data_IF_593127905278
#
_entry.id   IF_593127905278
#
_cell.length_a   1.000
_cell.length_b   1.000
_cell.length_c   1.000
_cell.angle_alpha   90.00
_cell.angle_beta   90.00
_cell.angle_gamma   90.00
#
_symmetry.space_group_name_H-M   'P 1'
#
loop_
_entity.id
_entity.type
_entity.pdbx_description
1 polymer ?
#
# COMPACT_ATOMS: atom_id res chain seq x y z
N UNK A 1 112.56 30.85 59.39
CA UNK A 1 112.14 31.43 58.18
C UNK A 1 111.51 30.64 56.76
N UNK A 2 111.21 29.23 57.64
CA UNK A 2 110.67 28.31 56.82
C UNK A 2 109.12 27.90 56.93
N UNK A 3 108.86 28.42 57.01
CA UNK A 3 107.13 28.55 57.54
C UNK A 3 106.22 29.40 56.30
N UNK A 4 107.25 31.01 55.83
CA UNK A 4 106.15 31.17 54.96
C UNK A 4 106.53 31.32 53.26
N UNK A 5 107.32 30.47 53.24
CA UNK A 5 107.95 29.51 51.77
C UNK A 5 106.41 28.14 51.54
N UNK A 6 106.04 27.63 52.54
CA UNK A 6 104.96 26.70 52.72
C UNK A 6 104.11 27.29 52.71
N UNK A 7 103.86 28.55 52.94
CA UNK A 7 102.41 28.80 53.06
C UNK A 7 101.98 29.71 51.35
N UNK A 8 103.24 30.44 51.24
CA UNK A 8 103.25 30.94 49.87
C UNK A 8 103.00 29.88 48.93
N UNK A 9 103.35 28.75 48.46
CA UNK A 9 103.20 27.75 48.07
C UNK A 9 101.97 27.08 47.65
N UNK A 10 101.54 26.76 49.24
CA UNK A 10 100.30 26.34 49.09
C UNK A 10 98.83 27.17 48.53
N UNK A 11 98.96 28.43 48.82
CA UNK A 11 97.93 29.29 48.91
C UNK A 11 98.32 30.12 47.21
N UNK A 12 99.43 29.74 46.37
CA UNK A 12 99.95 29.91 45.04
C UNK A 12 98.59 28.41 44.09
N UNK A 13 98.92 27.48 44.78
CA UNK A 13 98.36 26.28 44.55
C UNK A 13 96.69 26.41 44.32
N UNK A 14 96.48 26.33 45.95
CA UNK A 14 95.04 26.94 45.93
C UNK A 14 94.45 28.10 44.84
N UNK A 15 95.29 29.04 44.50
CA UNK A 15 94.76 30.24 43.45
C UNK A 15 94.69 29.78 42.28
N UNK A 16 95.85 29.10 41.81
CA UNK A 16 96.21 27.73 40.57
C UNK A 16 94.23 26.51 40.34
N UNK A 17 94.41 26.20 41.46
CA UNK A 17 93.31 25.68 41.38
C UNK A 17 91.65 26.24 41.31
N UNK A 18 91.75 27.46 41.84
CA UNK A 18 90.67 27.94 41.52
C UNK A 18 90.61 28.81 40.50
N UNK A 19 91.56 29.04 39.76
CA UNK A 19 91.63 29.63 38.62
C UNK A 19 91.52 28.66 37.60
N UNK A 20 92.03 27.59 37.18
CA UNK A 20 91.39 26.18 36.35
C UNK A 20 89.95 25.99 36.32
N UNK A 21 89.71 25.96 38.12
CA UNK A 21 88.06 25.84 37.98
C UNK A 21 86.71 26.77 37.87
N UNK A 22 87.59 27.92 37.36
CA UNK A 22 86.78 29.26 36.85
C UNK A 22 86.88 29.36 35.69
N UNK A 23 87.98 29.10 35.14
CA UNK A 23 87.74 28.48 33.29
C UNK A 23 87.35 27.24 32.78
N UNK A 24 86.92 26.40 33.63
CA UNK A 24 86.29 25.27 33.48
C UNK A 24 84.49 25.19 33.76
N UNK A 25 84.25 25.87 34.46
CA UNK A 25 82.75 27.36 34.67
C UNK A 25 82.29 27.95 33.49
N UNK A 26 83.24 28.74 33.38
CA UNK A 26 83.38 29.58 32.33
C UNK A 26 83.40 28.77 30.65
N UNK A 27 83.95 27.84 30.57
CA UNK A 27 83.72 26.80 29.48
C UNK A 27 82.28 26.04 29.76
N UNK A 28 82.20 25.95 31.04
CA UNK A 28 80.43 25.05 30.78
C UNK A 28 79.02 26.09 30.38
N UNK A 29 79.68 26.86 31.02
CA UNK A 29 78.22 28.19 30.57
C UNK A 29 78.55 28.73 29.28
N UNK A 30 79.70 28.75 28.88
CA UNK A 30 79.60 28.86 27.59
C UNK A 30 79.27 27.98 26.24
N UNK A 31 79.22 26.70 26.44
CA UNK A 31 78.47 25.24 25.99
C UNK A 31 77.18 25.49 26.52
N UNK A 32 76.66 25.48 27.60
CA UNK A 32 74.96 25.46 27.44
C UNK A 32 74.39 26.77 27.09
N UNK A 33 75.19 27.89 27.08
CA UNK A 33 75.02 29.16 26.39
C UNK A 33 74.25 28.38 24.26
N UNK A 34 75.12 28.05 23.78
CA UNK A 34 75.53 27.63 23.01
C UNK A 34 74.28 26.50 22.82
N UNK A 35 74.18 25.50 23.50
CA UNK A 35 73.04 24.98 23.30
C UNK A 35 71.84 25.04 23.90
N UNK A 36 71.45 26.34 24.26
CA UNK A 36 70.16 26.83 24.74
C UNK A 36 69.94 27.70 23.66
N UNK A 37 70.78 28.40 23.04
CA UNK A 37 70.84 28.81 21.99
C UNK A 37 70.38 28.32 20.75
N UNK A 38 70.78 27.18 20.38
CA UNK A 38 70.58 25.88 19.34
C UNK A 38 68.88 25.48 19.25
N UNK A 39 68.77 25.18 20.68
CA UNK A 39 67.59 24.27 21.02
C UNK A 39 66.64 25.83 21.12
N UNK A 40 66.58 27.08 20.97
CA UNK A 40 65.83 27.94 21.00
C UNK A 40 65.76 28.14 19.35
N UNK A 41 66.29 28.39 18.56
CA UNK A 41 66.44 28.13 17.78
C UNK A 41 66.06 26.88 16.77
N UNK A 42 66.05 26.06 17.15
CA UNK A 42 65.08 24.68 16.15
C UNK A 42 63.47 24.89 16.71
N UNK A 43 63.43 25.11 18.27
CA UNK A 43 61.92 25.36 19.07
C UNK A 43 61.50 26.67 17.70
N UNK A 44 61.71 27.92 17.40
CA UNK A 44 61.48 28.89 16.84
C UNK A 44 61.09 28.05 15.46
N UNK A 45 62.21 27.41 14.46
CA UNK A 45 61.67 27.22 13.63
C UNK A 45 60.80 26.26 13.23
N UNK A 46 60.71 25.28 14.32
CA UNK A 46 59.36 24.21 14.06
C UNK A 46 58.09 25.18 14.69
N UNK A 47 57.84 25.85 15.52
CA UNK A 47 56.91 27.10 15.46
C UNK A 47 56.73 27.49 14.45
N UNK A 48 57.61 27.72 13.65
CA UNK A 48 57.38 29.00 12.68
C UNK A 48 56.65 27.84 11.47
N UNK A 49 57.49 26.69 11.30
CA UNK A 49 56.86 25.71 10.49
C UNK A 49 55.22 24.76 10.89
N UNK A 50 55.07 24.62 11.99
CA UNK A 50 53.70 24.33 12.09
C UNK A 50 52.73 25.23 12.02
N UNK A 51 52.94 26.69 12.22
CA UNK A 51 52.21 28.07 11.94
C UNK A 51 52.20 28.06 10.56
N UNK A 52 52.67 27.91 9.54
CA UNK A 52 52.53 28.27 8.00
C UNK A 52 51.85 27.01 7.53
N UNK A 53 52.31 25.62 7.74
CA UNK A 53 51.52 24.30 7.87
C UNK A 53 49.56 24.27 8.16
N UNK A 54 49.60 24.59 9.35
CA UNK A 54 47.79 25.59 9.86
C UNK A 54 47.47 26.51 8.88
N UNK A 55 48.34 27.15 8.56
CA UNK A 55 48.10 28.96 7.46
C UNK A 55 47.62 28.13 5.88
N UNK A 56 48.33 27.32 5.66
CA UNK A 56 48.09 26.48 4.15
C UNK A 56 46.90 25.63 4.33
N UNK A 57 46.65 24.78 5.58
CA UNK A 57 45.12 24.52 5.75
C UNK A 57 44.25 25.22 5.93
N UNK A 58 44.32 26.04 6.55
CA UNK A 58 43.23 26.96 6.38
C UNK A 58 42.63 27.67 5.27
N UNK A 59 44.00 28.31 4.40
CA UNK A 59 43.91 28.49 3.02
C UNK A 59 42.91 27.18 1.91
N UNK A 60 43.55 26.39 2.33
CA UNK A 60 43.17 25.33 1.60
C UNK A 60 41.22 25.30 1.85
N UNK A 61 41.15 25.14 3.16
CA UNK A 61 39.65 25.05 3.37
C UNK A 61 38.65 26.29 3.24
N UNK A 62 39.65 27.44 3.24
CA UNK A 62 38.30 28.70 2.42
C UNK A 62 38.50 28.17 1.45
N UNK A 63 39.33 27.71 0.33
CA UNK A 63 39.09 27.64 -1.15
C UNK A 63 38.07 26.97 -1.60
N UNK A 64 38.25 25.64 -0.89
CA UNK A 64 36.86 24.30 -1.21
C UNK A 64 35.96 25.11 -0.44
N UNK A 65 35.70 26.02 0.70
CA UNK A 65 34.46 26.10 1.07
C UNK A 65 33.84 27.43 0.08
N UNK A 66 34.42 28.16 -0.48
CA UNK A 66 34.10 29.10 -1.50
C UNK A 66 33.94 28.28 -3.14
N UNK A 67 34.44 27.48 -3.49
CA UNK A 67 34.25 26.92 -4.56
C UNK A 67 32.64 26.19 -4.16
N UNK A 68 32.99 25.39 -3.01
CA UNK A 68 31.32 25.13 -3.02
C UNK A 68 30.12 25.55 -2.89
N UNK A 69 30.50 26.88 -2.19
CA UNK A 69 29.42 28.38 -2.05
C UNK A 69 29.39 28.74 -3.44
N UNK A 70 30.32 29.21 -4.12
CA UNK A 70 29.88 29.14 -5.51
C UNK A 70 28.85 28.42 -6.67
N UNK A 71 29.48 27.45 -6.49
CA UNK A 71 28.38 26.25 -6.73
C UNK A 71 26.81 26.02 -6.19
N UNK A 72 26.54 26.18 -4.91
CA UNK A 72 25.42 25.91 -4.40
C UNK A 72 24.54 27.10 -4.89
N UNK A 73 25.11 28.63 -4.95
CA UNK A 73 24.53 30.06 -5.40
C UNK A 73 24.22 29.87 -6.94
N UNK A 74 25.20 29.15 -7.62
CA UNK A 74 25.15 28.97 -9.26
C UNK A 74 23.36 28.24 -9.71
N UNK A 75 23.49 26.88 -8.53
CA UNK A 75 22.16 26.37 -8.87
C UNK A 75 21.24 26.80 -7.94
N UNK A 76 21.31 27.34 -7.07
CA UNK A 76 20.26 28.16 -6.24
C UNK A 76 19.75 29.34 -7.49
N UNK A 77 20.72 29.99 -7.91
CA UNK A 77 19.63 30.95 -8.87
C UNK A 77 19.11 30.04 -9.94
N UNK A 78 20.35 29.03 -10.79
CA UNK A 78 18.97 28.38 -11.75
C UNK A 78 17.57 27.82 -11.05
N UNK A 79 17.40 27.58 -9.66
CA UNK A 79 16.26 27.11 -9.82
C UNK A 79 15.32 27.89 -8.94
N UNK A 80 15.81 29.47 -8.94
CA UNK A 80 14.82 30.43 -8.79
C UNK A 80 14.23 31.08 -9.95
N UNK A 81 15.01 30.62 -11.15
CA UNK A 81 15.15 30.99 -12.52
C UNK A 81 13.73 30.64 -13.19
N UNK A 82 14.09 28.82 -12.42
CA UNK A 82 12.74 27.98 -13.09
C UNK A 82 11.82 28.15 -12.21
N UNK A 83 11.82 28.31 -11.15
CA UNK A 83 10.75 28.76 -10.04
C UNK A 83 9.30 29.68 -11.01
N UNK A 84 10.56 31.08 -11.12
CA UNK A 84 9.80 31.99 -11.13
C UNK A 84 8.90 32.02 -12.43
N UNK A 85 9.84 31.09 -13.78
CA UNK A 85 9.17 31.08 -14.75
C UNK A 85 7.62 30.07 -14.86
N UNK A 86 7.75 28.98 -13.53
CA UNK A 86 6.78 28.22 -13.20
C UNK A 86 5.49 28.77 -12.65
N UNK A 87 6.18 29.43 -12.00
CA UNK A 87 4.96 30.45 -10.91
C UNK A 87 4.40 32.17 -11.78
N UNK A 88 5.22 32.44 -12.80
CA UNK A 88 4.61 33.76 -13.59
C UNK A 88 3.19 33.28 -14.01
N UNK A 89 2.46 34.56 -14.08
CA UNK A 89 1.27 34.59 -14.41
C UNK A 89 0.55 34.51 -15.47
N UNK A 90 -0.78 33.27 -15.49
CA UNK A 90 -0.82 32.92 -17.55
C UNK A 90 -2.38 33.61 -17.32
N UNK A 91 -2.89 34.03 -18.12
CA UNK A 91 -4.38 34.70 -18.34
C UNK A 91 -4.81 33.75 -19.31
N UNK A 92 -6.32 33.81 -19.06
CA UNK A 92 -6.68 32.40 -19.62
C UNK A 92 -8.29 32.74 -20.29
N UNK A 93 -8.90 32.88 -21.07
CA UNK A 93 -10.77 33.33 -21.77
C UNK A 93 -10.78 31.76 -22.30
N UNK A 94 -11.79 31.41 -21.46
CA UNK A 94 -12.55 30.43 -21.47
C UNK A 94 -13.78 30.48 -22.20
N UNK A 95 -14.30 30.64 -22.97
CA UNK A 95 -15.74 31.14 -23.86
C UNK A 95 -16.03 32.57 -23.20
N UNK A 96 -15.35 32.98 -23.31
CA UNK A 96 -15.42 34.76 -23.15
C UNK A 96 -15.42 35.07 -20.98
N UNK A 97 -15.00 33.92 -20.24
CA UNK A 97 -14.64 34.01 -18.93
C UNK A 97 -13.19 34.39 -18.44
N UNK A 98 -12.37 35.18 -18.30
CA UNK A 98 -11.08 35.61 -18.02
C UNK A 98 -10.54 34.72 -16.25
N UNK A 99 -10.08 33.91 -16.65
CA UNK A 99 -8.67 33.56 -15.35
C UNK A 99 -7.57 33.88 -15.31
N UNK A 100 -7.20 34.05 -14.40
CA UNK A 100 -5.27 33.74 -14.02
C UNK A 100 -5.13 33.03 -13.13
N UNK A 101 -3.97 32.52 -13.35
CA UNK A 101 -3.47 31.23 -12.86
C UNK A 101 -1.86 31.31 -13.38
N UNK A 102 -1.25 29.84 -12.86
CA UNK A 102 0.42 29.79 -13.20
C UNK A 102 0.30 28.37 -14.17
N UNK A 103 1.40 28.53 -14.67
CA UNK A 103 2.18 27.43 -15.48
C UNK A 103 2.06 26.08 -14.93
N UNK A 104 2.68 26.10 -13.02
CA UNK A 104 2.73 25.09 -12.68
C UNK A 104 1.54 24.59 -12.10
N UNK A 105 0.44 25.22 -11.95
CA UNK A 105 -1.53 24.71 -11.87
C UNK A 105 -1.76 24.54 -13.08
N UNK A 106 -1.37 24.99 -14.31
CA UNK A 106 -2.36 23.92 -15.13
C UNK A 106 -0.88 22.70 -15.49
N UNK A 107 -0.30 22.71 -15.54
CA UNK A 107 0.89 21.55 -15.88
C UNK A 107 0.60 20.67 -14.34
N UNK A 108 -0.26 21.06 -13.29
CA UNK A 108 0.05 20.07 -12.38
C UNK A 108 -0.36 18.05 -12.59
N UNK A 109 -1.57 17.83 -13.63
CA UNK A 109 -1.93 17.14 -14.19
C UNK A 109 -1.24 16.61 -15.21
N UNK A 110 0.04 15.76 -15.59
CA UNK A 110 0.89 15.49 -16.46
C UNK A 110 0.30 15.17 -18.05
N UNK A 111 -1.25 14.57 -18.09
CA UNK A 111 -2.01 13.39 -18.51
C UNK A 111 -3.22 14.48 -18.94
N UNK A 112 -3.35 16.03 -18.85
CA UNK A 112 -4.26 16.67 -19.05
C UNK A 112 -3.85 17.30 -20.33
N UNK A 113 -5.18 18.01 -20.95
CA UNK A 113 -4.82 18.72 -21.86
C UNK A 113 -4.33 20.08 -21.64
N UNK A 114 -4.52 20.38 -20.69
CA UNK A 114 -3.97 21.78 -20.02
C UNK A 114 -2.67 21.88 -20.06
N UNK A 115 -1.95 20.83 -19.35
CA UNK A 115 -0.73 20.28 -19.47
C UNK A 115 0.23 20.19 -20.53
N UNK A 116 -0.44 19.56 -21.65
CA UNK A 116 -0.31 19.17 -23.28
C UNK A 116 -0.21 20.90 -23.73
N UNK A 117 -1.44 21.67 -23.70
CA UNK A 117 -1.36 22.78 -24.39
C UNK A 117 -0.33 23.95 -23.27
N UNK A 118 0.00 23.41 -22.55
CA UNK A 118 1.09 24.44 -21.79
C UNK A 118 2.21 23.82 -21.62
N UNK A 119 3.05 22.24 -22.54
CA UNK A 119 4.26 22.29 -22.44
C UNK A 119 4.83 22.06 -23.23
N UNK A 120 4.69 23.65 -23.95
CA UNK A 120 5.48 24.47 -24.74
C UNK A 120 6.10 23.76 -26.12
N UNK A 121 5.29 22.49 -26.16
CA UNK A 121 5.56 21.38 -27.42
C UNK A 121 4.91 22.15 -28.47
N UNK A 122 3.64 23.01 -28.48
CA UNK A 122 2.60 23.11 -29.17
C UNK A 122 2.43 24.71 -29.40
N UNK A 123 2.56 25.34 -30.21
CA UNK A 123 2.15 26.97 -30.85
C UNK A 123 0.76 27.18 -30.37
N UNK A 124 0.14 27.74 -29.66
CA UNK A 124 -1.10 28.16 -28.81
C UNK A 124 -1.32 29.58 -29.36
N UNK A 125 -2.13 29.79 -30.21
CA UNK A 125 -2.47 31.06 -30.62
C UNK A 125 -2.64 31.92 -29.02
N UNK A 126 -1.97 33.14 -28.79
CA UNK A 126 -1.88 34.02 -27.81
C UNK A 126 -3.14 35.16 -28.38
N UNK A 127 -4.14 35.52 -27.77
CA UNK A 127 -5.05 36.96 -28.09
C UNK A 127 -3.99 38.11 -28.34
N UNK A 128 -4.55 39.37 -28.76
CA UNK A 128 -3.87 40.33 -28.69
C UNK A 128 -3.55 40.83 -27.58
N UNK A 129 -4.34 40.74 -26.26
CA UNK A 129 -4.52 41.14 -24.76
C UNK A 129 -2.85 40.10 -23.91
N UNK A 130 -2.33 39.23 -24.75
CA UNK A 130 -1.55 38.23 -24.16
C UNK A 130 -2.39 37.06 -23.11
N UNK A 131 -3.71 36.81 -23.82
CA UNK A 131 -4.77 35.52 -22.96
C UNK A 131 -4.49 34.73 -23.91
N UNK A 132 -5.18 33.22 -23.46
CA UNK A 132 -5.17 32.33 -23.82
C UNK A 132 -7.00 31.80 -24.31
N UNK A 133 -6.67 31.69 -25.43
CA UNK A 133 -8.16 31.09 -25.79
C UNK A 133 -8.85 29.91 -25.75
N UNK A 134 -9.41 29.26 -24.73
CA UNK A 134 -10.50 28.40 -24.85
C UNK A 134 -11.76 28.01 -25.58
N UNK A 135 -12.32 27.63 -25.98
CA UNK A 135 -13.38 27.74 -26.92
C UNK A 135 -14.36 26.41 -26.20
N UNK A 136 -14.56 27.44 -24.77
CA UNK A 136 -15.46 26.17 -23.55
C UNK A 136 -16.39 27.09 -22.71
N UNK A 137 -16.89 26.46 -22.43
CA UNK A 137 -18.01 27.19 -20.53
C UNK A 137 -17.01 27.53 -19.91
N UNK A 138 -16.92 28.75 -19.48
CA UNK A 138 -16.25 28.99 -18.37
C UNK A 138 -16.73 29.16 -17.46
N UNK A 139 -18.34 28.97 -17.30
CA UNK A 139 -18.92 28.89 -16.05
C UNK A 139 -18.42 27.59 -14.70
N UNK A 140 -18.47 26.20 -15.65
CA UNK A 140 -17.76 25.26 -14.45
C UNK A 140 -16.06 25.17 -14.39
N UNK A 141 -15.50 26.52 -15.02
CA UNK A 141 -13.77 26.22 -15.20
C UNK A 141 -13.27 26.89 -13.93
N UNK A 142 -14.01 27.63 -13.23
CA UNK A 142 -13.66 27.84 -11.55
C UNK A 142 -13.30 26.31 -10.80
N UNK A 143 -14.37 25.48 -11.25
CA UNK A 143 -13.80 24.08 -10.50
C UNK A 143 -13.03 23.23 -11.11
N UNK A 144 -12.74 23.45 -12.35
CA UNK A 144 -11.36 22.40 -13.24
C UNK A 144 -9.94 23.36 -12.54
N UNK A 145 -10.38 24.34 -12.02
CA UNK A 145 -9.21 25.54 -11.74
C UNK A 145 -8.73 25.02 -10.45
N UNK A 146 -9.72 24.63 -9.40
CA UNK A 146 -9.64 24.72 -8.23
C UNK A 146 -8.99 23.24 -7.86
N UNK A 147 -9.71 22.75 -8.50
CA UNK A 147 -8.76 21.05 -8.78
C UNK A 147 -7.56 21.02 -8.92
N UNK A 148 -7.04 21.62 -9.77
CA UNK A 148 -6.10 22.05 -10.64
C UNK A 148 -4.77 22.50 -9.25
N UNK A 149 -5.79 23.51 -8.18
CA UNK A 149 -4.89 24.09 -7.45
C UNK A 149 -4.73 23.39 -6.03
N UNK A 150 -5.72 23.06 -5.97
CA UNK A 150 -5.77 21.70 -4.51
C UNK A 150 -5.76 20.51 -4.36
N UNK A 151 -6.00 19.56 -5.45
CA UNK A 151 -6.13 18.19 -5.50
C UNK A 151 -8.13 18.23 -5.82
N UNK A 152 -8.38 17.10 -5.67
CA UNK A 152 -9.98 16.80 -5.28
C UNK A 152 -10.50 16.87 -4.06
N UNK A 153 -11.61 17.87 -4.05
CA UNK A 153 -12.33 18.38 -2.60
C UNK A 153 -13.36 18.55 -3.12
N UNK A 154 -14.13 17.05 -1.65
CA UNK A 154 -16.13 17.04 -2.45
C UNK A 154 -16.37 18.43 -1.95
N UNK A 155 -15.84 18.72 -0.72
CA UNK A 155 -16.33 20.06 0.46
C UNK A 155 -16.72 21.34 -0.69
N UNK A 156 -15.92 21.46 -1.69
CA UNK A 156 -16.18 22.43 -2.64
C UNK A 156 -16.55 22.48 -3.85
N UNK A 157 -17.37 21.41 -4.05
CA UNK A 157 -18.51 20.86 -5.42
C UNK A 157 -19.65 21.23 -4.86
N UNK A 158 -20.68 21.52 -5.98
CA UNK A 158 -22.17 22.13 -5.95
C UNK A 158 -22.19 20.53 -5.41
N UNK A 159 -23.64 20.58 -4.30
CA UNK A 159 -24.38 19.65 -4.26
C UNK A 159 -25.64 19.45 -4.74
N UNK A 160 -25.61 19.82 -5.97
CA UNK A 160 -26.36 19.85 -6.95
C UNK A 160 -26.02 18.70 -8.15
N UNK A 161 -26.63 17.91 -8.20
CA UNK A 161 -26.75 16.31 -9.44
C UNK A 161 -26.05 17.27 -10.93
N UNK A 162 -27.31 17.92 -11.39
CA UNK A 162 -27.02 18.48 -12.58
C UNK A 162 -25.80 19.29 -12.86
N UNK A 163 -25.43 20.04 -11.92
CA UNK A 163 -24.01 20.54 -11.96
C UNK A 163 -23.12 19.85 -11.80
N UNK A 164 -23.11 18.81 -11.18
CA UNK A 164 -22.02 17.66 -11.23
C UNK A 164 -21.86 17.17 -12.04
N UNK A 165 -22.84 16.87 -12.77
CA UNK A 165 -22.65 16.24 -14.78
C UNK A 165 -22.10 17.23 -15.84
N UNK A 166 -22.47 18.90 -15.40
CA UNK A 166 -21.85 19.46 -16.20
C UNK A 166 -20.31 19.47 -15.73
N UNK A 167 -19.80 19.47 -14.71
CA UNK A 167 -18.20 19.46 -13.58
C UNK A 167 -17.53 18.32 -14.49
N UNK A 168 -18.23 17.19 -14.65
CA UNK A 168 -17.74 15.75 -15.27
C UNK A 168 -17.79 15.73 -16.70
N UNK A 169 -18.32 16.84 -17.51
CA UNK A 169 -18.66 16.85 -18.94
C UNK A 169 -17.03 17.46 -19.33
N UNK A 170 -17.16 19.05 -18.61
CA UNK A 170 -15.55 19.65 -18.36
C UNK A 170 -14.78 18.97 -18.14
N UNK A 171 -14.55 17.91 -17.19
CA UNK A 171 -13.31 17.39 -16.90
C UNK A 171 -13.00 16.53 -17.66
N UNK A 172 -14.22 15.66 -18.33
CA UNK A 172 -13.93 15.22 -19.61
C UNK A 172 -12.78 15.84 -20.66
N UNK A 173 -13.71 16.99 -21.07
CA UNK A 173 -12.57 17.85 -22.35
C UNK A 173 -11.69 17.95 -21.53
N UNK A 174 -11.08 18.95 -20.39
CA UNK A 174 -9.86 18.83 -20.10
C UNK A 174 -8.46 17.52 -19.52
N UNK A 175 -9.50 16.42 -19.98
CA UNK A 175 -8.57 15.16 -19.94
C UNK A 175 -8.57 14.65 -18.05
N UNK A 176 -9.30 15.06 -17.01
CA UNK A 176 -8.96 15.15 -15.80
C UNK A 176 -9.26 13.97 -15.23
N UNK A 177 -8.74 12.73 -15.78
CA UNK A 177 -9.86 11.25 -14.98
C UNK A 177 -9.58 10.92 -13.92
N UNK A 178 -8.85 11.22 -13.26
CA UNK A 178 -9.17 11.46 -11.45
C UNK A 178 -10.23 12.40 -10.72
N UNK A 179 -10.30 13.47 -11.80
CA UNK A 179 -11.93 14.49 -11.08
C UNK A 179 -13.23 13.59 -11.88
N UNK A 180 -12.97 13.10 -12.69
CA UNK A 180 -14.39 12.51 -13.17
C UNK A 180 -14.56 11.42 -12.53
N UNK A 181 -13.81 10.62 -12.28
CA UNK A 181 -13.65 9.05 -11.36
C UNK A 181 -14.57 9.57 -10.17
N UNK A 182 -13.79 10.57 -9.48
CA UNK A 182 -14.09 11.42 -8.02
C UNK A 182 -15.86 11.55 -7.63
N UNK A 183 -16.06 12.53 -9.01
CA UNK A 183 -17.29 12.98 -9.18
C UNK A 183 -18.36 11.94 -9.47
N UNK A 184 -18.19 11.13 -9.92
CA UNK A 184 -19.20 10.29 -10.84
C UNK A 184 -19.12 9.01 -9.42
N UNK A 185 -17.89 8.73 -8.47
CA UNK A 185 -18.03 7.93 -7.04
C UNK A 185 -19.05 9.01 -6.13
N UNK A 186 -19.49 10.60 -6.12
CA UNK A 186 -20.09 11.03 -5.41
C UNK A 186 -22.01 11.13 -5.79
N UNK A 187 -22.19 10.69 -7.14
CA UNK A 187 -23.09 10.83 -8.08
C UNK A 187 -23.76 9.41 -7.75
N UNK A 188 -23.24 8.09 -7.91
CA UNK A 188 -23.30 6.89 -8.18
C UNK A 188 -22.51 6.13 -7.49
N UNK A 189 -22.64 6.44 -5.78
CA UNK A 189 -21.56 5.30 -5.45
C UNK A 189 -21.21 3.95 -5.85
N UNK A 190 -20.80 3.12 -5.99
CA UNK A 190 -19.44 1.84 -6.15
C UNK A 190 -21.00 1.68 -5.27
N UNK A 191 -21.34 0.02 -5.87
CA UNK A 191 -22.27 -0.84 -4.65
C UNK A 191 -21.37 -1.40 -3.35
N UNK A 192 -21.64 -0.89 -2.10
CA UNK A 192 -21.01 -1.28 -0.93
C UNK A 192 -20.02 -2.47 -1.55
N UNK A 193 -18.91 -2.22 -0.64
CA UNK A 193 -18.22 -3.42 -0.80
C UNK A 193 -19.11 -4.62 -0.13
N UNK A 194 -19.19 -5.91 -0.42
CA UNK A 194 -19.20 -6.90 0.41
C UNK A 194 -18.74 -6.96 1.49
N UNK A 195 -19.70 -7.58 2.12
CA UNK A 195 -19.58 -7.61 3.87
C UNK A 195 -18.40 -8.81 4.13
N UNK A 196 -17.71 -9.54 3.24
CA UNK A 196 -16.97 -10.88 3.07
C UNK A 196 -15.54 -10.35 1.99
N UNK A 197 -15.03 -10.64 1.97
CA UNK A 197 -13.22 -11.05 1.31
C UNK A 197 -13.56 -12.49 0.41
N UNK A 198 -13.07 -12.79 -0.63
CA UNK A 198 -13.36 -14.48 -1.14
C UNK A 198 -12.43 -15.50 0.00
N UNK A 199 -11.41 -15.26 0.46
CA UNK A 199 -10.92 -15.80 1.38
C UNK A 199 -11.70 -15.97 2.76
N UNK A 200 -12.54 -15.39 3.44
CA UNK A 200 -12.80 -15.17 4.43
C UNK A 200 -14.00 -16.61 4.29
N UNK A 201 -15.06 -16.29 3.24
CA UNK A 201 -15.68 -17.25 2.68
C UNK A 201 -15.10 -18.41 2.39
N UNK A 202 -13.72 -18.74 1.69
CA UNK A 202 -13.09 -19.94 1.37
C UNK A 202 -12.99 -20.61 2.89
N UNK A 203 -12.17 -19.84 3.83
CA UNK A 203 -12.32 -20.43 5.35
C UNK A 203 -12.63 -20.81 5.61
N UNK A 204 -14.35 -20.03 6.32
CA UNK A 204 -15.48 -20.79 6.46
C UNK A 204 -16.00 -21.93 5.92
N UNK A 205 -16.19 -22.44 5.10
CA UNK A 205 -16.63 -23.32 4.20
C UNK A 205 -15.29 -24.36 4.43
N UNK A 206 -14.17 -24.48 4.09
CA UNK A 206 -13.06 -25.61 4.49
C UNK A 206 -13.12 -25.76 5.90
N UNK A 207 -13.74 -24.64 7.00
CA UNK A 207 -13.59 -25.15 8.22
C UNK A 207 -14.63 -26.33 8.18
N UNK A 208 -15.82 -26.08 8.08
CA UNK A 208 -17.05 -27.01 8.06
C UNK A 208 -16.69 -28.52 7.84
N UNK A 209 -15.96 -28.25 6.19
CA UNK A 209 -16.20 -29.63 5.80
C UNK A 209 -14.91 -30.04 6.47
N UNK A 210 -13.71 -29.76 7.35
CA UNK A 210 -12.91 -30.54 8.29
C UNK A 210 -14.16 -30.86 9.52
N UNK A 211 -14.82 -30.27 9.98
CA UNK A 211 -15.75 -30.77 11.23
C UNK A 211 -15.98 -31.85 11.15
N UNK A 212 -16.88 -32.12 9.57
CA UNK A 212 -17.70 -32.96 9.28
C UNK A 212 -16.88 -34.43 9.14
N UNK A 213 -15.54 -34.67 9.21
CA UNK A 213 -15.11 -35.34 9.46
C UNK A 213 -14.10 -35.78 10.09
N UNK A 214 -14.40 -34.94 11.74
CA UNK A 214 -13.77 -35.48 12.79
C UNK A 214 -14.73 -36.13 13.44
N UNK A 215 -16.42 -36.65 13.24
CA UNK A 215 -17.05 -37.34 14.21
C UNK A 215 -16.87 -39.11 13.91
N UNK A 216 -16.39 -39.43 12.59
CA UNK A 216 -15.89 -40.45 12.57
C UNK A 216 -14.73 -41.43 13.62
N UNK A 217 -15.82 -42.03 14.63
CA UNK A 217 -14.85 -43.00 15.59
C UNK A 217 -13.47 -43.20 15.64
N UNK A 218 -12.68 -43.10 16.16
CA UNK A 218 -11.09 -43.87 16.49
C UNK A 218 -11.44 -44.96 17.13
N UNK A 219 -11.33 -46.20 16.13
CA UNK A 219 -10.87 -47.06 16.80
C UNK A 219 -9.36 -47.25 17.53
N UNK A 220 -9.50 -47.57 19.23
CA UNK A 220 -8.08 -48.22 19.93
C UNK A 220 -6.86 -47.71 19.32
N UNK A 221 -6.22 -47.20 20.70
CA UNK A 221 -4.82 -46.51 20.55
C UNK A 221 -3.76 -47.87 20.23
N UNK A 222 -2.76 -47.88 18.81
CA UNK A 222 -1.47 -48.47 18.92
C UNK A 222 -0.53 -47.42 19.06
N UNK A 223 0.57 -47.55 19.91
CA UNK A 223 1.67 -46.23 20.27
C UNK A 223 2.67 -46.45 19.18
N UNK A 224 2.84 -45.20 17.90
CA UNK A 224 3.98 -44.84 17.64
C UNK A 224 3.57 -43.13 17.48
N UNK A 225 4.05 -42.46 18.11
CA UNK A 225 4.23 -40.82 17.79
C UNK A 225 5.30 -40.37 17.15
N UNK A 226 5.57 -39.84 15.76
CA UNK A 226 6.24 -38.88 15.88
C UNK A 226 5.88 -37.37 16.21
N UNK A 227 6.73 -36.35 16.63
CA UNK A 227 6.66 -34.82 16.96
C UNK A 227 6.21 -33.92 15.91
N UNK A 228 4.79 -33.19 16.17
CA UNK A 228 5.38 -31.99 15.28
C UNK A 228 6.08 -31.01 15.38
N UNK A 229 6.50 -30.26 14.62
CA UNK A 229 7.75 -29.58 14.51
C UNK A 229 7.01 -27.88 14.88
N UNK A 230 7.12 -26.98 15.34
CA UNK A 230 6.71 -25.71 15.28
C UNK A 230 6.90 -24.54 14.10
N UNK A 231 5.66 -24.51 13.81
CA UNK A 231 5.17 -23.10 12.76
C UNK A 231 4.02 -23.34 12.50
N UNK A 232 3.52 -22.12 12.99
CA UNK A 232 2.15 -21.53 12.18
C UNK A 232 1.46 -20.04 12.98
N UNK A 233 2.14 -19.10 12.95
CA UNK A 233 1.52 -17.85 13.78
C UNK A 233 -0.06 -17.25 13.52
N UNK A 234 -0.39 -16.43 14.63
CA UNK A 234 -0.95 -15.42 14.91
C UNK A 234 -2.40 -15.13 13.47
N UNK A 235 -2.78 -15.75 12.87
CA UNK A 235 -3.59 -15.84 12.47
C UNK A 235 -5.07 -16.29 12.30
N UNK A 236 -4.98 -17.53 13.38
CA UNK A 236 -5.89 -18.90 13.77
C UNK A 236 -6.79 -18.10 15.10
N UNK A 237 -6.51 -17.19 15.28
CA UNK A 237 -7.07 -16.63 16.72
C UNK A 237 -7.90 -15.56 16.38
N UNK A 238 -7.75 -14.70 15.80
CA UNK A 238 -8.75 -13.84 14.34
C UNK A 238 -9.99 -14.60 13.54
N UNK A 239 -9.45 -15.52 13.12
CA UNK A 239 -10.20 -16.19 12.43
C UNK A 239 -11.29 -17.09 13.48
N UNK A 240 -11.12 -17.58 14.56
CA UNK A 240 -11.60 -18.49 15.25
C UNK A 240 -13.21 -17.86 16.24
N UNK A 241 -12.59 -16.60 16.11
CA UNK A 241 -13.56 -15.20 16.42
C UNK A 241 -14.89 -15.38 15.52
N UNK A 242 -14.39 -14.81 14.08
CA UNK A 242 -14.99 -14.62 13.25
C UNK A 242 -15.77 -16.08 12.99
N UNK A 243 -15.01 -17.08 12.93
CA UNK A 243 -16.16 -18.52 12.29
C UNK A 243 -17.37 -18.63 13.47
N UNK A 244 -17.19 -18.49 14.76
CA UNK A 244 -17.42 -18.65 15.94
C UNK A 244 -19.00 -17.63 15.87
N UNK A 245 -19.17 -16.35 15.08
CA UNK A 245 -19.82 -15.69 15.31
C UNK A 245 -21.27 -15.73 13.75
N UNK A 246 -20.59 -16.67 12.87
CA UNK A 246 -21.42 -16.39 11.50
C UNK A 246 -21.77 -18.27 11.92
N UNK A 247 -21.35 -19.05 12.84
CA UNK A 247 -21.97 -20.47 12.56
C UNK A 247 -22.53 -20.59 14.34
N UNK A 248 -23.51 -21.33 14.02
CA UNK A 248 -24.54 -21.93 14.83
C UNK A 248 -24.66 -23.41 14.84
N UNK A 249 -24.16 -23.70 15.78
CA UNK A 249 -24.31 -25.45 15.63
C UNK A 249 -24.26 -26.26 14.23
N UNK A 250 -23.43 -26.39 13.37
CA UNK A 250 -23.30 -26.94 12.18
C UNK A 250 -24.22 -26.54 10.97
N UNK A 251 -24.54 -24.30 11.41
CA UNK A 251 -25.13 -24.13 10.28
C UNK A 251 -24.47 -23.05 10.02
N UNK A 252 -24.44 -22.34 8.62
CA UNK A 252 -23.88 -20.85 8.27
C UNK A 252 -25.22 -20.01 8.08
N UNK A 253 -25.13 -18.75 8.29
CA UNK A 253 -26.08 -17.77 8.65
C UNK A 253 -25.17 -16.70 7.87
N UNK A 254 -25.73 -16.38 6.60
CA UNK A 254 -25.20 -14.94 5.64
C UNK A 254 -26.28 -14.17 5.40
N UNK A 255 -27.55 -14.22 6.77
CA UNK A 255 -28.62 -13.43 6.81
C UNK A 255 -28.50 -12.20 6.43
N UNK A 256 -29.10 -11.15 5.86
CA UNK A 256 -29.15 -9.71 5.50
C UNK A 256 -27.70 -9.16 5.09
N UNK A 257 -26.81 -10.30 4.31
CA UNK A 257 -25.61 -9.46 4.35
C UNK A 257 -25.09 -9.45 2.76
N UNK A 258 -24.45 -8.66 2.42
CA UNK A 258 -23.79 -8.04 1.00
C UNK A 258 -22.28 -9.23 0.75
N UNK A 259 -23.00 -10.33 -0.23
CA UNK A 259 -21.95 -11.03 -0.61
C UNK A 259 -21.92 -10.66 -2.16
N UNK A 260 -22.17 -9.63 -2.61
CA UNK A 260 -22.06 -9.57 -4.16
C UNK A 260 -20.81 -9.85 -4.80
N UNK A 261 -20.63 -10.37 -6.01
CA UNK A 261 -19.53 -10.39 -7.00
C UNK A 261 -18.78 -11.19 -6.23
N UNK A 262 -18.95 -11.98 -4.93
CA UNK A 262 -18.64 -13.15 -4.67
C UNK A 262 -18.56 -14.75 -5.26
N UNK A 263 -17.55 -15.78 -5.05
CA UNK A 263 -17.58 -16.75 -5.71
C UNK A 263 -17.97 -18.17 -4.69
N UNK A 264 -19.21 -18.79 -5.08
CA UNK A 264 -19.00 -19.80 -4.39
C UNK A 264 -18.91 -21.32 -4.98
N UNK A 265 -18.29 -20.97 -6.48
CA UNK A 265 -18.53 -22.21 -7.25
C UNK A 265 -17.32 -23.11 -7.43
N UNK A 266 -18.50 -23.95 -8.07
CA UNK A 266 -17.56 -25.60 -7.47
C UNK A 266 -17.66 -26.11 -5.67
N UNK A 267 -18.23 -25.87 -4.82
CA UNK A 267 -18.61 -25.58 -3.82
C UNK A 267 -19.59 -26.25 -3.11
N UNK A 268 -19.37 -27.41 -2.07
CA UNK A 268 -20.17 -28.79 -1.74
C UNK A 268 -20.85 -28.16 -0.14
N UNK A 269 -22.04 -27.66 -0.59
CA UNK A 269 -23.09 -27.25 0.63
C UNK A 269 -23.51 -28.96 1.44
N UNK A 270 -22.63 -28.67 2.35
CA UNK A 270 -22.92 -30.03 3.21
C UNK A 270 -23.85 -29.82 4.72
N UNK A 271 -23.43 -28.53 4.68
CA UNK A 271 -24.28 -27.92 5.73
C UNK A 271 -25.36 -26.75 5.21
N UNK A 272 -26.22 -26.84 6.41
CA UNK A 272 -27.65 -26.23 6.23
C UNK A 272 -27.13 -24.45 6.01
N UNK A 273 -27.35 -23.89 5.21
CA UNK A 273 -26.59 -22.10 5.18
C UNK A 273 -28.27 -21.36 4.33
N UNK A 274 -28.12 -20.33 5.46
CA UNK A 274 -29.31 -19.37 5.05
C UNK A 274 -28.62 -18.05 4.60
N UNK A 275 -29.25 -17.94 3.27
CA UNK A 275 -28.74 -16.34 2.69
C UNK A 275 -29.63 -15.53 2.38
N UNK A 276 -30.50 -15.90 3.48
CA UNK A 276 -32.05 -15.22 3.72
C UNK A 276 -31.96 -13.62 3.70
N UNK A 277 -32.58 -12.56 2.94
CA UNK A 277 -32.61 -11.33 2.83
C UNK A 277 -30.74 -11.19 2.26
N UNK A 278 -29.98 -11.97 2.00
CA UNK A 278 -28.94 -11.47 1.81
C UNK A 278 -28.41 -10.90 -0.07
N UNK A 279 -27.67 -10.33 -0.66
CA UNK A 279 -27.43 -9.45 -1.88
C UNK A 279 -26.29 -10.13 -2.37
N UNK A 280 -26.69 -11.31 -3.51
CA UNK A 280 -26.07 -12.06 -3.76
C UNK A 280 -25.86 -11.36 -5.20
N UNK A 281 -25.66 -10.25 -5.63
CA UNK A 281 -25.69 -9.65 -7.38
C UNK A 281 -24.47 -10.25 -7.63
N UNK A 282 -24.25 -11.19 -9.13
CA UNK A 282 -23.36 -11.30 -9.75
C UNK A 282 -22.64 -12.25 -8.81
N UNK A 283 -23.32 -12.91 -7.93
CA UNK A 283 -22.59 -14.13 -7.19
C UNK A 283 -22.36 -15.22 -8.05
N UNK A 284 -21.79 -16.10 -7.71
CA UNK A 284 -21.41 -17.23 -9.14
C UNK A 284 -21.44 -18.51 -7.81
N UNK A 285 -22.48 -19.20 -8.49
CA UNK A 285 -23.00 -20.33 -7.55
C UNK A 285 -22.73 -21.79 -8.51
N UNK A 286 -22.32 -21.42 -9.87
CA UNK A 286 -21.96 -22.54 -10.78
C UNK A 286 -21.12 -23.64 -10.38
N UNK A 287 -21.97 -25.00 -10.51
CA UNK A 287 -21.45 -25.97 -10.30
C UNK A 287 -21.37 -26.70 -8.67
N UNK A 288 -22.00 -25.86 -7.81
CA UNK A 288 -22.43 -26.07 -6.39
C UNK A 288 -22.51 -27.48 -6.35
N UNK A 289 -22.74 -28.28 -5.46
CA UNK A 289 -23.34 -29.27 -4.97
C UNK A 289 -23.38 -29.68 -3.72
N UNK A 290 -25.19 -29.71 -3.61
CA UNK A 290 -26.26 -30.18 -2.13
C UNK A 290 -26.25 -31.07 -1.79
N UNK A 291 -26.06 -31.15 -0.38
CA UNK A 291 -26.08 -32.43 0.24
C UNK A 291 -27.40 -32.73 0.13
N UNK A 292 -28.32 -34.14 0.05
CA UNK A 292 -29.63 -34.34 0.17
C UNK A 292 -30.50 -33.99 1.17
N UNK A 293 -29.37 -34.00 2.69
CA UNK A 293 -30.14 -33.42 3.59
C UNK A 293 -29.98 -32.22 4.56
N UNK A 294 -29.58 -31.42 3.43
CA UNK A 294 -28.96 -30.15 3.79
C UNK A 294 -30.12 -28.87 3.47
N UNK A 295 -30.52 -27.92 3.93
CA UNK A 295 -31.56 -27.09 3.48
C UNK A 295 -30.70 -25.67 3.52
N UNK A 296 -30.62 -25.11 1.88
CA UNK A 296 -30.05 -23.65 1.18
C UNK A 296 -30.94 -22.62 1.37
N UNK A 297 -31.35 -21.79 1.87
CA UNK A 297 -31.88 -20.54 1.90
C UNK A 297 -31.98 -19.32 1.15
N UNK A 298 -32.33 -19.00 0.53
CA UNK A 298 -32.09 -17.67 -0.55
C UNK A 298 -33.52 -16.99 -0.11
N UNK A 299 -34.74 -17.04 0.49
CA UNK A 299 -35.75 -16.26 0.96
C UNK A 299 -35.51 -14.79 0.79
N UNK A 300 -36.15 -13.86 0.11
CA UNK A 300 -35.99 -12.82 0.00
C UNK A 300 -34.55 -12.17 -0.36
N UNK A 301 -33.51 -12.78 -1.06
CA UNK A 301 -32.43 -12.46 -1.46
C UNK A 301 -32.42 -11.85 -3.05
N UNK A 302 -31.55 -10.62 -3.00
CA UNK A 302 -31.09 -10.22 -4.44
C UNK A 302 -30.11 -11.10 -5.03
N UNK A 303 -30.61 -11.89 -6.05
CA UNK A 303 -29.68 -12.82 -6.76
C UNK A 303 -29.63 -12.20 -8.53
N UNK A 304 -29.85 -11.05 -8.52
CA UNK A 304 -29.44 -10.27 -9.98
C UNK A 304 -27.92 -10.79 -9.91
N UNK A 305 -28.27 -11.30 -11.59
CA UNK A 305 -26.63 -11.69 -11.85
C UNK A 305 -26.10 -13.19 -11.77
N UNK A 306 -26.74 -13.37 -10.89
CA UNK A 306 -26.09 -14.68 -10.17
C UNK A 306 -25.78 -16.09 -11.30
N UNK A 307 -24.98 -16.91 -11.14
CA UNK A 307 -24.70 -17.73 -12.12
C UNK A 307 -25.32 -19.15 -11.03
N UNK A 308 -26.54 -20.19 -11.08
CA UNK A 308 -26.63 -21.22 -11.11
C UNK A 308 -26.42 -22.06 -11.54
N UNK A 309 -26.38 -22.18 -13.06
CA UNK A 309 -25.97 -23.45 -13.81
C UNK A 309 -24.86 -24.50 -13.31
N UNK A 310 -25.13 -26.11 -13.61
CA UNK A 310 -24.38 -27.10 -13.23
C UNK A 310 -24.61 -27.26 -11.74
N UNK A 311 -25.56 -26.91 -10.82
CA UNK A 311 -25.87 -27.51 -9.53
C UNK A 311 -26.33 -28.48 -9.64
N UNK A 312 -25.82 -29.58 -8.62
CA UNK A 312 -26.26 -31.02 -8.17
C UNK A 312 -26.41 -31.06 -7.07
N UNK A 313 -27.77 -32.50 -6.82
CA UNK A 313 -27.20 -32.97 -5.25
C UNK A 313 -26.56 -33.95 -5.22
N UNK A 314 -25.98 -34.44 -4.17
CA UNK A 314 -25.57 -35.17 -3.69
C UNK A 314 -25.78 -36.00 -2.47
N UNK A 315 -25.90 -37.69 -2.13
CA UNK A 315 -26.55 -38.21 -0.95
C UNK A 315 -25.05 -38.00 -0.20
N UNK A 316 -25.10 -37.76 0.93
CA UNK A 316 -24.75 -38.18 1.84
C UNK A 316 -25.51 -39.46 2.55
N UNK A 317 -24.13 -40.35 2.93
CA UNK A 317 -24.81 -41.32 3.79
C UNK A 317 -23.44 -42.21 3.65
N UNK A 318 -23.52 -43.00 4.81
CA UNK A 318 -22.32 -44.12 4.94
C UNK A 318 -21.95 -44.84 3.95
N UNK A 319 -23.09 -45.06 3.02
CA UNK A 319 -22.83 -46.09 1.96
C UNK A 319 -22.73 -45.49 0.28
N UNK A 320 -21.83 -44.17 0.24
CA UNK A 320 -21.51 -43.81 -1.01
C UNK A 320 -20.39 -44.18 -1.13
N UNK A 321 -20.22 -45.84 -1.11
CA UNK A 321 -18.78 -46.69 -1.66
C UNK A 321 -19.45 -47.98 -2.32
N UNK A 322 -19.83 -48.19 -3.47
CA UNK A 322 -20.57 -48.95 -4.13
C UNK A 322 -21.19 -48.81 -5.55
N UNK A 323 -20.44 -48.37 -6.69
CA UNK A 323 -20.99 -49.24 -8.02
C UNK A 323 -20.10 -49.61 -8.86
N UNK A 324 -19.60 -50.68 -7.96
CA UNK A 324 -19.65 -51.97 -9.34
C UNK A 324 -20.27 -52.82 -8.60
N UNK A 325 -20.97 -53.89 -9.11
CA UNK A 325 -21.65 -55.12 -9.13
C UNK A 325 -22.49 -55.37 -7.92
N UNK A 326 -23.45 -56.12 -9.25
CA UNK A 326 -24.81 -57.27 -8.75
C UNK A 326 -26.12 -56.33 -7.81
N UNK A 327 -27.10 -56.67 -8.76
CA UNK A 327 -28.55 -56.43 -8.05
C UNK A 327 -28.52 -57.67 -7.59
N UNK A 328 -29.78 -57.31 -6.15
CA UNK A 328 -30.84 -58.45 -6.20
C UNK A 328 -32.12 -57.80 -6.38
N UNK A 329 -33.07 -58.06 -6.85
CA UNK A 329 -34.55 -57.80 -6.91
C UNK A 329 -35.35 -58.17 -5.81
N UNK A 330 -36.00 -56.84 -5.24
CA UNK A 330 -37.15 -56.51 -4.10
C UNK A 330 -37.64 -55.31 -4.14
N UNK A 331 -38.59 -55.06 -4.49
CA UNK A 331 -39.61 -53.92 -4.00
C UNK A 331 -38.78 -52.07 -3.70
N UNK A 332 -39.30 -51.34 -4.46
CA UNK A 332 -38.94 -49.97 -4.80
C UNK A 332 -38.02 -49.26 -4.85
N UNK A 333 -37.39 -49.69 -5.90
CA UNK A 333 -36.37 -48.46 -6.16
C UNK A 333 -35.86 -47.47 -6.69
N UNK A 334 -36.18 -46.04 -6.12
CA UNK A 334 -36.16 -45.02 -6.84
C UNK A 334 -34.77 -44.81 -7.70
N UNK A 335 -35.14 -45.03 -8.52
CA UNK A 335 -33.71 -44.67 -10.20
C UNK A 335 -34.50 -42.91 -10.20
N UNK A 336 -33.36 -42.40 -9.99
CA UNK A 336 -33.09 -41.49 -10.40
C UNK A 336 -31.66 -40.34 -10.78
N UNK A 337 -32.35 -40.09 -12.06
CA UNK A 337 -31.79 -39.95 -13.61
C UNK A 337 -30.44 -38.63 -13.13
N UNK A 338 -29.72 -38.34 -14.36
CA UNK A 338 -28.92 -37.13 -14.65
C UNK A 338 -28.73 -36.03 -13.74
N UNK A 339 -27.55 -35.74 -13.24
CA UNK A 339 -27.66 -34.45 -12.10
C UNK A 339 -28.57 -33.32 -11.95
N UNK A 340 -29.14 -32.80 -13.20
CA UNK A 340 -29.98 -31.98 -13.11
C UNK A 340 -31.68 -32.38 -12.64
N UNK A 341 -31.77 -33.14 -12.79
CA UNK A 341 -33.22 -33.96 -11.95
C UNK A 341 -32.93 -33.96 -10.20
N UNK A 342 -32.04 -34.06 -9.83
CA UNK A 342 -31.41 -34.38 -8.29
C UNK A 342 -31.58 -32.76 -7.65
N UNK A 343 -31.34 -31.74 -8.34
CA UNK A 343 -31.35 -30.23 -7.82
C UNK A 343 -32.65 -29.56 -7.79
N UNK A 344 -33.58 -30.10 -8.84
CA UNK A 344 -34.83 -29.84 -9.16
C UNK A 344 -35.48 -30.41 -8.38
N UNK A 345 -35.39 -31.67 -7.88
CA UNK A 345 -36.14 -32.34 -6.69
C UNK A 345 -36.18 -31.64 -4.90
N UNK A 346 -34.59 -31.21 -4.55
CA UNK A 346 -34.50 -30.45 -3.85
C UNK A 346 -34.65 -28.87 -3.28
N UNK A 347 -35.34 -28.63 -4.88
CA UNK A 347 -36.37 -27.38 -4.98
C UNK A 347 -37.87 -27.25 -4.38
N UNK A 348 -37.93 -28.65 -5.09
CA UNK A 348 -39.56 -29.04 -4.67
C UNK A 348 -39.99 -29.34 -3.68
N UNK A 349 -38.56 -30.21 -3.07
CA UNK A 349 -38.86 -30.64 -1.24
C UNK A 349 -38.72 -29.43 -0.53
N UNK A 350 -38.34 -28.06 -0.90
CA UNK A 350 -37.95 -27.37 0.12
C UNK A 350 -36.98 -27.04 0.61
N UNK A 351 -35.90 -28.00 0.16
CA UNK A 351 -34.54 -27.96 0.86
C UNK A 351 -33.40 -27.23 0.23
N UNK A 352 -34.09 -26.57 -0.94
CA UNK A 352 -33.37 -25.37 -1.77
C UNK A 352 -35.00 -24.37 -2.02
N UNK A 353 -34.31 -23.29 -1.38
CA UNK A 353 -35.68 -22.20 -1.58
C UNK A 353 -35.17 -21.10 -1.99
N UNK A 354 -35.97 -20.40 -3.26
CA UNK A 354 -36.39 -19.12 -3.78
C UNK A 354 -37.07 -18.31 -3.11
N UNK A 355 -38.04 -18.31 -2.21
CA UNK A 355 -38.98 -17.75 -2.11
C UNK A 355 -39.17 -15.75 -1.85
N UNK A 356 -39.57 -15.45 -2.44
CA UNK A 356 -39.46 -13.79 -2.32
C UNK A 356 -38.12 -13.22 -3.23
N UNK A 357 -37.23 -13.69 -3.78
CA UNK A 357 -36.21 -13.88 -4.45
C UNK A 357 -36.46 -12.61 -5.41
N UNK A 358 -35.14 -11.63 -5.76
CA UNK A 358 -35.38 -10.93 -6.78
C UNK A 358 -33.99 -11.53 -7.54
N UNK A 359 -34.75 -11.70 -8.84
CA UNK A 359 -33.76 -11.87 -9.78
C UNK A 359 -34.19 -11.42 -11.11
N UNK A 360 -33.03 -10.63 -11.41
CA UNK A 360 -32.54 -9.77 -12.79
C UNK A 360 -31.65 -10.54 -13.55
N UNK A 361 -31.71 -11.52 -14.55
CA UNK A 361 -30.22 -11.89 -15.26
C UNK A 361 -29.89 -13.17 -14.61
N UNK A 362 -30.47 -13.38 -13.91
CA UNK A 362 -29.56 -14.91 -13.25
C UNK A 362 -29.66 -15.77 -14.56
N UNK A 363 -28.99 -16.67 -13.87
CA UNK A 363 -28.87 -17.58 -14.95
C UNK A 363 -29.23 -18.89 -14.29
N UNK A 364 -29.96 -19.91 -14.95
CA UNK A 364 -29.93 -21.66 -14.29
C UNK A 364 -29.94 -22.15 -15.43
N UNK A 365 -30.02 -23.66 -14.99
CA UNK A 365 -29.82 -24.36 -16.15
C UNK A 365 -31.48 -24.54 -16.69
N UNK A 366 -31.62 -24.59 -17.95
CA UNK A 366 -33.11 -24.26 -18.67
C UNK A 366 -34.42 -24.77 -18.31
N UNK A 367 -34.17 -26.66 -17.68
CA UNK A 367 -34.98 -27.37 -17.52
C UNK A 367 -35.26 -26.94 -15.85
N UNK A 368 -34.64 -26.11 -15.16
CA UNK A 368 -35.02 -25.95 -13.74
C UNK A 368 -35.63 -24.58 -13.37
N UNK A 369 -35.92 -23.84 -14.33
CA UNK A 369 -36.70 -22.43 -13.83
C UNK A 369 -38.10 -22.71 -13.55
N UNK A 370 -38.65 -23.91 -14.69
CA UNK A 370 -40.04 -23.48 -14.20
C UNK A 370 -40.43 -24.70 -12.83
N UNK A 371 -39.57 -24.61 -12.11
CA UNK A 371 -39.59 -25.29 -11.10
C UNK A 371 -39.06 -24.66 -9.67
N UNK A 372 -39.26 -23.76 -9.93
CA UNK A 372 -38.67 -22.28 -9.17
C UNK A 372 -39.80 -21.25 -8.86
N UNK A 373 -40.37 -21.55 -7.65
CA UNK A 373 -41.05 -20.55 -7.08
C UNK A 373 -40.34 -19.42 -6.46
N UNK A 374 -40.30 -18.23 -7.23
CA UNK A 374 -39.48 -16.51 -6.81
C UNK A 374 -40.51 -16.22 -5.66
#
# INVERSE_FOLDING_TARGET
MSDGESWSREVHGKLNDLLTSFEKRESELTRLSEQLARDRAEFEQEMKARRESEEMAIQEQYKDLDETRQRIEKEKKSMEEVHEFQSSPVHLNIGGHRFTTSLQTLRRDKDSMLATMFSGRHKLLQEPDGSYFVDRDGTHFRHILNYLRDGFRPDLLPQDEVLLREIINEAHYYQLSDLVASVENILDPPPPAPDFTQDEINDMLATLTRQASTSARPSSPSQHMPKPDAAVGSSRFKNADFVSHNMTKNNIDFSGKNLSGLSFAHTTFAHNVSFAEACLVNTSFYGCEFSSHVVVDFTNADISGADFRQCRCIQSGPNAFSSLGGVPAGTGGFMFGSSCSSFTQLIKTGHVKFTGTRHIGTKFDPHIIDFISF
#
